data_IF_307191278091
#
_entry.id   IF_307191278091
#
_cell.length_a   1.000
_cell.length_b   1.000
_cell.length_c   1.000
_cell.angle_alpha   90.00
_cell.angle_beta   90.00
_cell.angle_gamma   90.00
#
_symmetry.space_group_name_H-M   'P 1'
#
loop_
_entity.id
_entity.type
_entity.pdbx_description
1 polymer ?
#
# COMPACT_ATOMS: atom_id res chain seq x y z
N UNK A 1 15.09 -18.98 0.56
CA UNK A 1 14.80 -19.32 -0.36
C UNK A 1 15.89 -20.11 -1.07
N UNK A 2 15.65 -21.05 -1.97
CA UNK A 2 16.78 -22.19 -3.07
C UNK A 2 17.40 -21.35 -3.53
N UNK A 3 18.63 -21.39 -3.63
CA UNK A 3 19.67 -20.75 -4.22
C UNK A 3 19.39 -20.48 -5.90
N UNK A 4 18.38 -22.00 -5.88
CA UNK A 4 18.52 -22.05 -7.11
C UNK A 4 16.82 -21.77 -7.93
N UNK A 5 16.39 -20.71 -7.37
CA UNK A 5 14.72 -20.85 -7.37
C UNK A 5 14.36 -19.35 -8.17
N UNK A 6 15.37 -18.71 -9.42
CA UNK A 6 15.29 -17.40 -9.86
C UNK A 6 15.16 -16.08 -9.29
N UNK A 7 14.42 -16.23 -8.05
CA UNK A 7 13.57 -15.17 -7.96
C UNK A 7 14.60 -14.46 -6.91
N UNK A 8 14.56 -12.95 -7.71
CA UNK A 8 15.01 -11.51 -7.21
C UNK A 8 15.02 -11.05 -6.24
N UNK A 9 15.81 -10.67 -5.03
CA UNK A 9 15.79 -9.60 -3.83
C UNK A 9 16.27 -8.52 -4.16
N UNK A 10 15.31 -7.30 -3.95
CA UNK A 10 16.36 -6.00 -3.89
C UNK A 10 17.13 -5.58 -2.71
N UNK A 11 17.82 -4.90 -2.76
CA UNK A 11 19.17 -4.32 -1.84
C UNK A 11 18.79 -4.45 -0.12
N UNK A 12 17.26 -4.51 -0.13
CA UNK A 12 16.80 -4.20 1.54
C UNK A 12 16.06 -5.40 1.23
N UNK A 13 16.29 -6.50 0.37
CA UNK A 13 15.92 -8.14 1.51
C UNK A 13 14.46 -8.19 1.01
N UNK A 14 13.00 -7.35 0.46
CA UNK A 14 12.41 -7.64 -0.22
C UNK A 14 12.60 -8.68 -1.37
N UNK A 15 11.19 -8.96 -1.92
CA UNK A 15 11.90 -9.74 -3.28
C UNK A 15 11.03 -8.92 -4.17
N UNK A 16 11.59 -8.70 -5.31
CA UNK A 16 11.61 -7.76 -6.32
C UNK A 16 10.36 -8.28 -7.13
N UNK A 17 9.17 -7.42 -7.17
CA UNK A 17 8.42 -7.50 -7.69
C UNK A 17 7.67 -6.15 -8.64
N UNK A 18 6.99 -6.41 -9.92
CA UNK A 18 6.34 -5.41 -10.64
C UNK A 18 4.99 -5.10 -9.97
N UNK A 19 4.22 -3.98 -10.44
CA UNK A 19 3.11 -2.85 -9.80
C UNK A 19 1.96 -4.33 -9.61
N UNK A 20 2.09 -5.43 -10.54
CA UNK A 20 1.23 -6.72 -10.44
C UNK A 20 1.26 -8.05 -9.39
N UNK A 21 2.44 -7.44 -8.53
CA UNK A 21 2.92 -8.42 -7.73
C UNK A 21 3.43 -9.99 -8.77
N UNK A 22 3.96 -9.07 -9.37
CA UNK A 22 4.63 -10.92 -10.18
C UNK A 22 5.99 -10.98 -9.84
N UNK A 23 7.06 -11.64 -9.61
CA UNK A 23 8.54 -12.09 -9.83
C UNK A 23 8.89 -12.06 -10.64
N UNK A 24 10.32 -12.43 -10.84
CA UNK A 24 11.56 -12.73 -12.00
C UNK A 24 10.74 -14.08 -12.59
N UNK A 25 10.37 -14.47 -11.89
CA UNK A 25 9.72 -16.15 -12.26
C UNK A 25 8.54 -16.24 -12.93
N UNK A 26 8.02 -16.69 -14.10
CA UNK A 26 6.76 -16.59 -14.70
C UNK A 26 6.32 -17.57 -13.69
N UNK A 27 4.78 -17.06 -13.51
CA UNK A 27 3.78 -17.70 -12.73
C UNK A 27 3.74 -17.86 -10.97
N UNK A 28 5.33 -16.96 -11.02
CA UNK A 28 5.48 -16.75 -8.77
C UNK A 28 4.80 -15.60 -9.03
N UNK A 29 3.92 -15.33 -7.89
CA UNK A 29 3.93 -14.00 -7.37
C UNK A 29 4.49 -13.97 -5.64
N UNK A 30 4.19 -12.69 -5.41
CA UNK A 30 4.65 -12.60 -4.08
C UNK A 30 3.99 -11.25 -3.47
N UNK A 31 3.68 -10.73 -2.36
CA UNK A 31 2.49 -10.08 -1.69
C UNK A 31 2.95 -9.85 -0.12
N UNK A 32 1.99 -8.61 0.15
CA UNK A 32 2.17 -8.46 1.47
C UNK A 32 3.43 -7.83 1.84
N UNK A 33 3.87 -8.12 3.00
CA UNK A 33 5.29 -7.38 3.68
C UNK A 33 6.35 -8.16 3.26
N UNK A 34 6.46 -8.98 2.29
CA UNK A 34 8.03 -9.57 1.87
C UNK A 34 7.73 -8.88 0.59
N UNK A 35 7.08 -7.93 -0.02
CA UNK A 35 7.30 -6.63 -1.28
C UNK A 35 7.52 -5.88 -0.83
N UNK A 36 7.48 -4.58 -1.99
CA UNK A 36 7.27 -3.32 -1.58
C UNK A 36 6.24 -2.97 -1.37
N UNK A 37 6.10 -1.86 -0.74
CA UNK A 37 4.94 -1.06 -0.36
C UNK A 37 4.44 -0.93 1.08
N UNK A 38 3.29 -0.13 1.94
CA UNK A 38 2.87 -0.60 3.29
C UNK A 38 2.98 -1.83 4.16
N UNK A 39 3.45 -1.59 4.81
CA UNK A 39 3.28 -3.05 5.88
C UNK A 39 2.14 -3.43 6.40
N UNK A 40 0.83 -3.25 6.19
CA UNK A 40 -0.04 -3.02 6.32
C UNK A 40 -1.30 -4.40 6.48
N UNK A 41 -1.99 -5.37 6.97
CA UNK A 41 -2.84 -6.41 6.83
C UNK A 41 -3.43 -6.34 5.39
N UNK A 42 -4.31 -5.22 5.41
CA UNK A 42 -5.24 -5.13 3.89
C UNK A 42 -4.63 -4.27 3.13
N UNK A 43 -3.38 -4.02 3.04
CA UNK A 43 -2.72 -3.89 1.72
C UNK A 43 -2.31 -5.25 1.20
N UNK A 44 -1.91 -6.41 2.34
CA UNK A 44 -1.63 -7.28 1.84
C UNK A 44 -2.95 -8.68 1.39
N UNK A 45 -3.75 -8.06 2.00
CA UNK A 45 -5.02 -8.55 1.99
C UNK A 45 -5.55 -8.20 -0.25
N UNK A 46 -5.22 -6.82 -0.09
CA UNK A 46 -5.91 -6.46 -1.32
C UNK A 46 -4.69 -7.00 -2.18
N UNK A 47 -3.57 -6.97 -2.24
CA UNK A 47 -2.77 -7.61 -3.35
C UNK A 47 -2.65 -9.08 -2.93
N UNK A 48 -3.59 -9.98 -2.35
CA UNK A 48 -3.60 -11.05 -2.51
C UNK A 48 -5.14 -11.55 -3.52
N UNK A 49 -6.32 -10.82 -3.38
CA UNK A 49 -7.17 -10.49 -4.06
C UNK A 49 -6.49 -9.99 -5.80
N UNK A 50 -5.96 -9.00 -5.51
CA UNK A 50 -5.67 -8.21 -7.24
C UNK A 50 -4.53 -9.54 -7.78
N UNK A 51 -3.76 -10.73 -7.20
CA UNK A 51 -2.72 -11.23 -7.64
C UNK A 51 -3.61 -12.77 -8.12
N UNK A 52 -4.50 -12.85 -7.10
CA UNK A 52 -6.03 -14.06 -7.85
C UNK A 52 -7.00 -13.99 -8.76
N UNK A 53 -7.12 -12.55 -8.95
CA UNK A 53 -8.02 -12.26 -9.91
C UNK A 53 -7.21 -12.46 -11.16
N UNK A 54 -5.89 -11.57 -11.44
CA UNK A 54 -5.40 -11.31 -12.25
C UNK A 54 -5.13 -13.16 -12.69
N UNK A 55 -4.44 -13.65 -12.09
CA UNK A 55 -4.00 -15.25 -12.49
C UNK A 55 -5.41 -15.96 -12.85
N UNK A 56 -6.90 -15.83 -12.97
CA UNK A 56 -7.47 -15.94 -13.50
C UNK A 56 -8.11 -15.11 -15.00
N UNK A 57 -7.11 -14.06 -15.43
CA UNK A 57 -7.17 -13.09 -16.72
C UNK A 57 -8.04 -11.77 -16.11
N UNK A 58 -8.45 -11.74 -15.47
CA UNK A 58 -8.93 -9.93 -15.28
C UNK A 58 -7.98 -9.13 -14.70
N UNK A 59 -8.51 -7.97 -15.57
CA UNK A 59 -7.65 -6.94 -15.27
C UNK A 59 -7.75 -5.90 -14.00
N UNK A 60 -7.64 -6.71 -12.70
CA UNK A 60 -7.27 -6.40 -11.44
C UNK A 60 -6.19 -5.49 -11.17
N UNK A 61 -6.26 -3.94 -10.73
CA UNK A 61 -5.23 -3.73 -10.24
C UNK A 61 -5.26 -2.84 -8.72
N UNK A 62 -4.34 -2.61 -8.13
CA UNK A 62 -4.66 -1.84 -6.61
C UNK A 62 -3.94 -0.25 -6.74
N UNK A 63 -4.88 0.48 -6.27
CA UNK A 63 -4.33 1.90 -5.43
C UNK A 63 -3.45 2.03 -4.43
N UNK A 64 -1.97 2.03 -4.46
CA UNK A 64 -1.35 2.27 -3.48
C UNK A 64 -2.05 3.70 -2.74
N UNK A 65 -2.14 4.68 -3.68
CA UNK A 65 -1.97 5.92 -3.31
C UNK A 65 -3.52 6.08 -2.03
N UNK A 66 -4.31 5.01 -1.70
CA UNK A 66 -5.97 4.71 -1.27
C UNK A 66 -5.66 4.08 0.20
N UNK A 67 -4.52 3.61 0.48
CA UNK A 67 -4.04 2.84 1.49
C UNK A 67 -4.67 3.48 2.76
N UNK A 68 -5.46 3.07 3.75
CA UNK A 68 -5.60 3.97 4.92
C UNK A 68 -4.76 3.36 5.95
N UNK A 69 -4.10 4.65 6.73
CA UNK A 69 -3.02 4.17 7.86
C UNK A 69 -3.56 4.83 9.03
N UNK A 70 -3.40 3.85 10.42
CA UNK A 70 -4.05 3.91 11.50
C UNK A 70 -3.30 3.41 12.49
N UNK A 71 -3.44 4.39 13.70
CA UNK A 71 -2.95 4.51 15.14
C UNK A 71 -4.22 3.93 15.96
N UNK A 72 -3.91 3.06 16.67
CA UNK A 72 -5.11 2.61 18.00
C UNK A 72 -4.71 2.81 19.17
N UNK A 73 -4.70 4.59 19.01
CA UNK A 73 -4.23 4.96 20.49
C UNK A 73 -5.30 5.54 20.91
N UNK A 74 -5.37 6.17 22.26
CA UNK A 74 -5.89 7.59 22.75
C UNK A 74 -5.62 9.18 22.92
N UNK A 75 -5.94 9.85 21.56
CA UNK A 75 -6.52 9.85 20.78
C UNK A 75 -6.28 8.63 19.89
N UNK A 76 -7.27 8.33 18.63
CA UNK A 76 -6.92 7.42 17.28
C UNK A 76 -6.18 8.45 16.07
N UNK A 77 -5.10 8.06 15.81
CA UNK A 77 -4.89 8.96 14.66
C UNK A 77 -5.46 8.00 13.24
N UNK A 78 -5.95 8.86 12.20
CA UNK A 78 -5.78 8.22 11.25
C UNK A 78 -6.20 8.88 9.90
N UNK A 79 -5.36 8.80 8.21
CA UNK A 79 -5.26 9.29 7.50
C UNK A 79 -5.36 8.11 5.85
N UNK A 80 -5.48 8.89 4.85
CA UNK A 80 -5.56 8.49 3.79
C UNK A 80 -5.26 9.47 2.72
N UNK A 81 -4.61 9.09 1.62
CA UNK A 81 -4.31 10.11 0.51
C UNK A 81 -2.84 10.80 1.06
N UNK A 82 -2.51 11.63 -0.02
CA UNK A 82 -1.24 12.90 0.03
C UNK A 82 -1.21 13.63 1.29
N UNK A 83 -0.22 13.91 2.16
CA UNK A 83 -0.23 14.70 2.93
C UNK A 83 -0.02 16.60 2.61
N UNK A 84 -0.36 17.16 3.38
CA UNK A 84 -0.46 18.74 2.57
C UNK A 84 0.96 18.91 2.44
N UNK A 85 1.82 18.61 3.08
CA UNK A 85 3.50 18.86 2.99
C UNK A 85 3.86 18.41 1.49
N UNK A 86 3.30 17.04 1.03
CA UNK A 86 3.61 16.29 -0.32
C UNK A 86 2.98 16.66 -1.57
N UNK A 87 1.75 17.87 -1.42
CA UNK A 87 1.37 18.17 -2.00
C UNK A 87 1.99 19.52 -2.31
N UNK A 88 2.18 20.33 -1.62
CA UNK A 88 3.01 21.53 -1.53
C UNK A 88 4.70 21.73 -2.31
N UNK A 89 5.50 19.87 -1.86
CA UNK A 89 6.23 19.44 -2.46
C UNK A 89 6.32 19.36 -3.85
N UNK A 90 4.72 18.44 -4.60
CA UNK A 90 4.64 18.00 -5.97
C UNK A 90 4.16 19.77 -6.41
N UNK A 91 4.22 20.92 -5.69
CA UNK A 91 3.45 22.18 -6.53
C UNK A 91 2.43 22.22 -6.74
N UNK A 92 1.54 21.48 -5.77
CA UNK A 92 0.23 21.33 -6.13
C UNK A 92 -0.53 22.18 -5.25
N UNK A 93 -1.36 23.58 -5.79
CA UNK A 93 -2.27 24.00 -5.30
C UNK A 93 -3.64 23.40 -4.53
N UNK A 94 -3.66 24.15 -3.16
CA UNK A 94 -4.37 23.27 -1.86
C UNK A 94 -5.20 24.07 -1.64
N UNK A 95 -6.12 23.92 -0.96
CA UNK A 95 -7.18 24.47 0.14
C UNK A 95 -7.56 23.66 1.36
N UNK A 96 -6.87 23.87 2.16
CA UNK A 96 -7.23 23.38 3.88
C UNK A 96 -8.83 23.62 4.76
N UNK A 97 -8.79 22.90 4.95
CA UNK A 97 -10.16 23.05 6.28
C UNK A 97 -10.01 21.81 7.26
N UNK A 98 -10.01 22.85 8.59
CA UNK A 98 -10.32 21.67 9.93
C UNK A 98 -11.09 22.02 10.99
N UNK A 99 -11.90 21.08 11.28
CA UNK A 99 -12.50 21.21 12.31
C UNK A 99 -12.18 20.31 13.64
N UNK A 100 -12.27 21.11 14.73
CA UNK A 100 -12.01 20.40 16.09
C UNK A 100 -13.02 19.60 16.72
N UNK A 101 -12.49 18.73 17.21
CA UNK A 101 -13.37 17.70 17.94
C UNK A 101 -14.27 18.34 19.20
N UNK A 102 -13.35 19.32 20.05
CA UNK A 102 -14.17 20.09 21.01
C UNK A 102 -15.69 20.95 20.61
N UNK A 103 -15.37 21.33 19.50
CA UNK A 103 -16.46 21.86 18.73
C UNK A 103 -17.78 20.70 17.91
N UNK A 104 -17.44 19.80 18.82
CA UNK A 104 -18.69 18.53 17.57
C UNK A 104 -19.66 18.55 19.29
N UNK A 105 -20.85 18.24 19.50
CA UNK A 105 -21.75 18.19 20.37
C UNK A 105 -21.70 16.74 20.89
N UNK A 106 -21.05 16.06 20.09
CA UNK A 106 -21.15 13.75 20.10
C UNK A 106 -19.90 13.55 20.90
N UNK A 107 -18.85 14.41 20.63
CA UNK A 107 -17.53 14.17 21.07
C UNK A 107 -16.90 14.21 22.44
#
# INVERSE_FOLDING_TARGET
MASDSGVDLDERGFIYVDDYCTTSVPGVYAIGDVVRGLMLAHKASEEGIMVVERIKGHKAQMNYNLIPSVIYTHPEIAWVGKTEQTLKAEGVEVNVGTFPFAASGRA
#
